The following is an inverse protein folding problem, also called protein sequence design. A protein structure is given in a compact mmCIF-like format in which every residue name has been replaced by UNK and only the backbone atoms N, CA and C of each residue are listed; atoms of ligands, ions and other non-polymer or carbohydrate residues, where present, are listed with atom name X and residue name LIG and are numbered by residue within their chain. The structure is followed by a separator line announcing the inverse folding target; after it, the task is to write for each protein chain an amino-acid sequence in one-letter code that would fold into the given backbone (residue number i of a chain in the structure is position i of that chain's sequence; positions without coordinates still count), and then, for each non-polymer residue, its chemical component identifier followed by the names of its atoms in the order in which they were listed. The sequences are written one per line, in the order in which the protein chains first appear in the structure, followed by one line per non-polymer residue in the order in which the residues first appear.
data_IF_452122397369
#
_entry.id   IF_452122397369
#
_cell.length_a   1.000
_cell.length_b   1.000
_cell.length_c   1.000
_cell.angle_alpha   90.00
_cell.angle_beta   90.00
_cell.angle_gamma   90.00
#
_symmetry.space_group_name_H-M   'P 1'
#
loop_
_entity.id
_entity.type
_entity.pdbx_description
1 polymer ?
#
# COMPACT_ATOMS: atom_id res chain seq x y z
N UNK A 1 27.36 -70.72 48.33
CA UNK A 1 27.63 -70.82 46.82
C UNK A 1 28.76 -70.17 46.67
N UNK A 2 29.71 -71.04 46.01
CA UNK A 2 31.22 -70.80 45.62
C UNK A 2 31.39 -70.06 45.11
N UNK A 3 32.48 -69.30 44.72
CA UNK A 3 32.46 -68.53 44.48
C UNK A 3 34.02 -69.00 42.84
N UNK A 4 33.08 -68.68 41.54
CA UNK A 4 33.68 -69.48 40.59
C UNK A 4 34.51 -68.11 39.86
N UNK A 5 36.06 -68.08 40.76
CA UNK A 5 37.03 -67.02 39.61
C UNK A 5 36.74 -67.42 38.79
N UNK A 6 36.39 -67.07 37.41
CA UNK A 6 36.79 -66.75 36.09
C UNK A 6 38.05 -66.66 35.72
N UNK A 7 39.14 -67.26 35.80
CA UNK A 7 40.47 -67.24 35.16
C UNK A 7 40.20 -66.78 33.60
N UNK A 8 40.94 -65.95 33.58
CA UNK A 8 40.92 -66.22 31.88
C UNK A 8 42.86 -66.52 31.95
N UNK A 9 42.76 -66.76 30.89
CA UNK A 9 43.62 -68.20 30.57
C UNK A 9 44.11 -67.64 29.29
N UNK A 10 45.28 -67.08 28.83
CA UNK A 10 46.09 -66.75 27.31
C UNK A 10 46.04 -68.18 26.54
N UNK A 11 45.84 -68.44 25.79
CA UNK A 11 45.61 -69.69 24.45
C UNK A 11 47.30 -70.45 24.87
N UNK A 12 47.99 -70.34 24.91
CA UNK A 12 49.52 -71.11 25.71
C UNK A 12 49.26 -71.62 26.83
N UNK A 13 48.76 -71.12 28.01
CA UNK A 13 48.33 -71.19 28.87
C UNK A 13 47.29 -72.80 28.82
N UNK A 14 46.13 -72.50 28.46
CA UNK A 14 45.60 -73.82 27.80
C UNK A 14 46.65 -74.70 27.00
N UNK A 15 47.01 -74.29 26.24
CA UNK A 15 47.62 -75.54 25.27
C UNK A 15 48.49 -75.94 25.81
N UNK A 16 49.40 -75.96 27.05
CA UNK A 16 50.01 -76.49 27.97
C UNK A 16 49.68 -77.03 28.92
N UNK A 17 48.20 -76.58 29.31
CA UNK A 17 47.12 -77.27 30.63
C UNK A 17 47.00 -79.00 29.42
N UNK A 18 46.42 -78.34 28.35
CA UNK A 18 46.36 -79.63 28.10
C UNK A 18 46.81 -80.50 27.36
N UNK A 19 48.41 -80.57 27.24
CA UNK A 19 49.62 -81.11 26.49
C UNK A 19 49.82 -82.11 28.27
N UNK A 20 49.50 -81.47 29.36
CA UNK A 20 50.33 -81.63 30.78
C UNK A 20 49.12 -83.00 30.82
N UNK A 21 47.73 -83.05 30.79
CA UNK A 21 46.80 -83.70 30.42
C UNK A 21 47.11 -85.15 29.60
N UNK A 22 47.94 -84.98 28.37
CA UNK A 22 48.22 -86.51 28.05
C UNK A 22 47.71 -85.71 26.48
N UNK A 23 46.94 -84.77 26.23
CA UNK A 23 46.03 -84.97 24.71
C UNK A 23 47.54 -84.81 23.23
N UNK A 24 47.25 -84.86 22.22
CA UNK A 24 48.61 -84.88 21.43
C UNK A 24 48.21 -83.13 21.39
N UNK A 25 49.62 -82.98 20.31
CA UNK A 25 50.08 -81.92 20.04
C UNK A 25 48.73 -81.49 18.66
N UNK A 26 48.98 -82.30 17.99
CA UNK A 26 47.59 -81.73 16.99
C UNK A 26 46.54 -81.89 17.52
N UNK A 27 45.87 -82.66 18.31
CA UNK A 27 45.11 -82.30 19.16
C UNK A 27 44.02 -81.29 19.86
N UNK A 28 45.00 -80.73 20.47
CA UNK A 28 45.24 -79.65 21.42
C UNK A 28 45.42 -78.30 20.01
N UNK A 29 46.01 -78.59 18.99
CA UNK A 29 45.82 -77.57 17.74
C UNK A 29 44.78 -77.39 17.36
N UNK A 30 44.19 -78.53 16.71
CA UNK A 30 43.14 -78.78 16.53
C UNK A 30 41.91 -78.03 17.10
N UNK A 31 41.78 -78.32 18.09
CA UNK A 31 40.79 -77.91 19.38
C UNK A 31 40.76 -75.92 19.55
N UNK A 32 42.01 -75.76 19.48
CA UNK A 32 42.25 -73.95 19.61
C UNK A 32 42.31 -73.51 18.16
N UNK A 33 42.65 -74.13 16.88
CA UNK A 33 42.44 -73.79 15.73
C UNK A 33 41.16 -73.54 15.45
N UNK A 34 40.34 -74.82 15.63
CA UNK A 34 38.82 -74.76 15.61
C UNK A 34 37.62 -74.50 16.21
N UNK A 35 38.17 -73.97 17.71
CA UNK A 35 37.52 -73.13 18.61
C UNK A 35 37.01 -72.07 17.83
N UNK A 36 35.87 -71.25 18.81
CA UNK A 36 34.82 -70.27 18.14
C UNK A 36 35.21 -69.23 17.57
N UNK A 37 36.54 -69.09 17.84
CA UNK A 37 37.59 -68.06 16.87
C UNK A 37 37.48 -67.63 15.29
N UNK A 38 37.52 -68.99 14.52
CA UNK A 38 37.03 -68.34 13.12
C UNK A 38 35.78 -67.77 12.86
N UNK A 39 34.73 -68.25 13.31
CA UNK A 39 33.13 -67.57 13.44
C UNK A 39 33.44 -66.05 14.11
N UNK A 40 33.93 -66.07 14.92
CA UNK A 40 34.28 -64.27 15.62
C UNK A 40 34.90 -63.51 14.36
N UNK A 41 36.15 -64.23 13.89
CA UNK A 41 36.63 -63.27 12.86
C UNK A 41 36.14 -62.78 11.64
N UNK A 42 35.16 -63.73 11.30
CA UNK A 42 33.80 -63.78 10.10
C UNK A 42 32.64 -62.13 10.51
N UNK A 43 32.23 -62.42 11.85
CA UNK A 43 31.57 -61.64 12.62
C UNK A 43 32.50 -60.46 12.13
N UNK A 44 33.40 -59.94 12.60
CA UNK A 44 34.40 -58.74 12.61
C UNK A 44 34.34 -58.32 11.56
N UNK A 45 34.30 -59.38 10.46
CA UNK A 45 34.55 -58.73 8.98
C UNK A 45 33.28 -57.87 8.37
N UNK A 46 32.13 -58.99 8.76
CA UNK A 46 31.08 -57.95 8.49
C UNK A 46 31.01 -56.89 9.04
N UNK A 47 31.33 -56.69 10.52
CA UNK A 47 31.02 -55.30 11.48
C UNK A 47 31.43 -54.81 10.41
N UNK A 48 32.92 -54.87 10.19
CA UNK A 48 33.35 -53.66 9.68
C UNK A 48 33.35 -53.12 8.06
N UNK A 49 32.73 -53.94 7.25
CA UNK A 49 31.65 -53.67 5.88
C UNK A 49 30.72 -53.40 6.20
N UNK A 50 29.83 -53.85 7.69
CA UNK A 50 28.62 -53.03 7.58
C UNK A 50 29.03 -51.25 8.22
N UNK A 51 29.86 -50.84 8.80
CA UNK A 51 30.53 -49.78 9.08
C UNK A 51 31.17 -48.84 7.92
N UNK A 52 31.68 -49.78 7.33
CA UNK A 52 31.80 -48.91 6.02
C UNK A 52 30.31 -48.74 5.21
N UNK A 53 29.60 -49.64 5.03
CA UNK A 53 28.83 -49.35 4.62
C UNK A 53 27.88 -47.96 5.01
N UNK A 54 27.42 -48.09 6.40
CA UNK A 54 26.80 -46.92 7.27
C UNK A 54 27.47 -45.28 6.70
N UNK A 55 29.05 -45.45 6.45
CA UNK A 55 29.54 -44.46 6.48
C UNK A 55 29.28 -43.85 5.51
N UNK A 56 29.11 -44.75 3.79
CA UNK A 56 28.64 -44.52 2.95
C UNK A 56 27.67 -43.78 2.40
N UNK A 57 26.67 -44.63 2.85
CA UNK A 57 25.03 -44.20 3.29
C UNK A 57 25.08 -42.70 3.90
N UNK A 58 25.75 -41.98 5.36
CA UNK A 58 25.64 -41.51 5.92
C UNK A 58 25.99 -40.06 5.01
N UNK A 59 27.01 -40.45 4.19
CA UNK A 59 28.14 -39.28 3.51
C UNK A 59 27.46 -39.34 2.19
N UNK A 60 26.20 -39.98 1.72
CA UNK A 60 25.39 -39.63 0.98
C UNK A 60 24.49 -38.56 1.49
N UNK A 61 23.71 -39.10 2.53
CA UNK A 61 22.44 -38.31 2.72
C UNK A 61 23.30 -37.07 3.01
N UNK A 62 24.53 -36.54 3.60
CA UNK A 62 25.00 -35.34 4.13
C UNK A 62 24.83 -34.44 2.56
N UNK A 63 25.17 -34.79 1.49
CA UNK A 63 25.74 -34.38 0.27
C UNK A 63 23.92 -34.04 -0.04
N UNK A 64 22.97 -35.14 -0.14
CA UNK A 64 21.74 -34.86 -0.65
C UNK A 64 20.74 -33.73 -0.10
N UNK A 65 21.81 -33.48 1.47
CA UNK A 65 21.19 -32.05 2.16
C UNK A 65 21.34 -31.26 1.94
N UNK A 66 22.47 -31.34 1.51
CA UNK A 66 23.60 -30.09 0.93
C UNK A 66 23.18 -29.70 -0.30
N UNK A 67 23.10 -30.58 -0.98
CA UNK A 67 22.43 -30.22 -2.28
C UNK A 67 21.11 -29.71 -2.34
N UNK A 68 20.06 -29.87 -1.55
CA UNK A 68 18.35 -29.65 -1.40
C UNK A 68 18.54 -28.41 -0.80
N UNK A 69 19.39 -27.67 0.21
CA UNK A 69 20.35 -26.61 0.78
C UNK A 69 20.24 -25.43 0.08
N UNK A 70 21.19 -25.86 -1.34
CA UNK A 70 21.62 -25.00 -2.02
C UNK A 70 20.83 -24.68 -3.22
N UNK A 71 20.07 -25.49 -3.58
CA UNK A 71 18.28 -25.31 -4.39
C UNK A 71 17.98 -24.74 -3.51
N UNK A 72 17.34 -24.72 -2.38
CA UNK A 72 16.59 -23.85 -1.61
C UNK A 72 16.87 -22.40 -1.75
N UNK A 73 18.53 -22.05 -1.21
CA UNK A 73 18.58 -20.87 -1.43
C UNK A 73 18.54 -20.20 -2.34
N UNK A 74 19.06 -20.92 -3.23
CA UNK A 74 18.74 -20.30 -5.02
C UNK A 74 17.47 -19.83 -5.36
N UNK A 75 16.38 -20.95 -5.09
CA UNK A 75 15.05 -20.57 -5.41
C UNK A 75 14.49 -19.11 -4.66
N UNK A 76 15.02 -19.22 -2.80
CA UNK A 76 14.54 -18.29 -2.14
C UNK A 76 15.50 -17.00 -2.41
N UNK A 77 17.08 -16.97 -2.99
CA UNK A 77 17.21 -15.56 -4.12
C UNK A 77 16.49 -15.58 -5.17
N UNK A 78 16.14 -16.26 -6.26
CA UNK A 78 15.40 -15.61 -7.09
C UNK A 78 14.07 -15.01 -6.99
N UNK A 79 13.53 -15.11 -5.82
CA UNK A 79 12.02 -14.91 -5.15
C UNK A 79 12.65 -13.44 -4.72
N UNK A 80 13.22 -13.34 -4.26
CA UNK A 80 13.84 -12.08 -3.69
C UNK A 80 14.34 -11.08 -4.84
N UNK A 81 14.30 -11.50 -5.64
CA UNK A 81 14.94 -10.74 -6.66
C UNK A 81 13.47 -10.34 -7.99
N UNK A 82 12.39 -11.23 -7.78
CA UNK A 82 11.57 -10.99 -8.27
C UNK A 82 10.57 -9.95 -7.29
N UNK A 83 10.69 -10.30 -5.94
CA UNK A 83 9.77 -9.52 -4.82
C UNK A 83 10.16 -7.83 -5.40
N UNK A 84 11.69 -7.86 -5.43
CA UNK A 84 12.28 -6.27 -5.64
C UNK A 84 12.16 -5.66 -6.55
N UNK A 85 11.60 -6.72 -7.92
CA UNK A 85 11.71 -6.18 -8.92
C UNK A 85 9.78 -5.52 -8.96
N UNK A 86 9.33 -6.30 -8.35
CA UNK A 86 7.90 -5.86 -8.27
C UNK A 86 7.82 -4.53 -7.55
N UNK A 87 8.75 -4.21 -6.41
CA UNK A 87 8.25 -3.23 -5.43
C UNK A 87 9.02 -1.89 -6.54
N UNK A 88 10.01 -2.09 -7.38
CA UNK A 88 10.90 -1.08 -7.83
C UNK A 88 9.51 -0.77 -8.91
N UNK A 89 8.73 -1.38 -9.83
CA UNK A 89 7.57 -1.60 -10.57
C UNK A 89 6.57 -0.08 -9.84
N UNK A 90 6.45 -1.01 -9.23
CA UNK A 90 5.11 -0.03 -8.43
C UNK A 90 5.27 1.38 -7.51
N UNK A 91 6.87 1.43 -6.89
CA UNK A 91 7.11 2.44 -6.72
C UNK A 91 7.05 3.72 -7.93
N UNK A 92 7.38 2.91 -9.06
CA UNK A 92 7.49 4.07 -10.38
C UNK A 92 6.31 3.90 -10.95
N UNK A 93 5.35 3.35 -10.90
CA UNK A 93 3.94 3.35 -10.89
C UNK A 93 3.16 4.53 -10.43
N UNK A 94 3.18 4.29 -8.55
CA UNK A 94 2.76 5.69 -7.41
C UNK A 94 3.80 6.48 -7.88
N UNK A 95 4.87 7.41 -8.38
CA UNK A 95 5.40 8.61 -8.60
C UNK A 95 4.73 8.86 -9.67
N UNK A 96 4.44 7.74 -10.78
CA UNK A 96 3.66 8.58 -12.06
C UNK A 96 2.02 9.25 -12.17
N UNK A 97 1.56 8.31 -11.13
CA UNK A 97 0.16 9.08 -10.34
C UNK A 97 0.65 10.19 -9.90
N UNK A 98 1.25 10.43 -8.71
CA UNK A 98 1.42 11.56 -7.95
C UNK A 98 1.50 12.60 -8.81
N UNK A 99 2.42 12.85 -9.69
CA UNK A 99 2.58 13.98 -11.12
C UNK A 99 1.56 14.05 -11.83
N UNK A 100 0.64 12.89 -11.98
CA UNK A 100 -0.80 12.90 -13.21
C UNK A 100 -1.46 14.08 -12.05
N UNK A 101 -1.66 13.46 -10.57
CA UNK A 101 -2.55 14.13 -9.39
C UNK A 101 -1.83 15.58 -9.51
N UNK A 102 -1.19 15.91 -9.20
CA UNK A 102 -0.18 17.23 -8.72
C UNK A 102 -1.01 18.37 -10.56
N UNK A 103 -0.97 17.29 -11.62
CA UNK A 103 -1.12 17.69 -12.79
C UNK A 103 -2.37 18.71 -13.47
N UNK A 104 -3.63 17.59 -12.19
CA UNK A 104 -5.13 17.68 -12.30
C UNK A 104 -5.59 18.94 -11.17
N UNK A 105 -4.56 18.73 -10.00
CA UNK A 105 -4.71 19.70 -9.20
C UNK A 105 -4.44 20.87 -9.39
N UNK A 106 -3.24 21.50 -10.25
CA UNK A 106 -2.91 22.64 -10.76
C UNK A 106 -4.15 23.21 -11.83
N UNK A 107 -4.41 22.58 -12.49
CA UNK A 107 -5.49 22.15 -13.32
C UNK A 107 -6.77 23.10 -13.03
N UNK A 108 -7.16 22.55 -11.97
CA UNK A 108 -8.61 22.91 -11.68
C UNK A 108 -8.62 24.10 -10.41
N UNK A 109 -7.38 24.09 -10.60
CA UNK A 109 -6.88 25.49 -9.30
C UNK A 109 -7.15 26.78 -10.31
N UNK A 110 -6.36 26.59 -11.29
CA UNK A 110 -6.15 27.50 -12.90
C UNK A 110 -7.83 28.03 -13.13
N UNK A 111 -8.93 26.65 -13.19
CA UNK A 111 -10.07 26.56 -13.73
C UNK A 111 -11.09 27.88 -12.61
N UNK A 112 -10.67 27.24 -11.53
CA UNK A 112 -11.38 28.20 -10.58
C UNK A 112 -11.07 29.62 -10.53
N UNK A 113 -10.13 29.91 -10.60
CA UNK A 113 -9.26 30.95 -10.46
C UNK A 113 -9.17 32.17 -11.48
N UNK A 114 -10.03 31.35 -12.96
CA UNK A 114 -10.67 31.68 -13.93
C UNK A 114 -11.84 31.88 -13.62
N UNK A 115 -12.64 31.41 -13.14
CA UNK A 115 -13.93 31.00 -13.03
C UNK A 115 -14.75 32.78 -11.87
N UNK A 116 -13.89 32.46 -10.91
CA UNK A 116 -14.11 33.78 -10.00
C UNK A 116 -13.69 35.14 -10.65
N UNK A 117 -12.66 35.19 -11.75
CA UNK A 117 -11.96 36.24 -12.22
C UNK A 117 -13.38 36.72 -12.99
N UNK A 118 -13.76 35.99 -14.11
CA UNK A 118 -15.04 36.15 -14.73
C UNK A 118 -16.27 36.56 -14.10
N UNK A 119 -16.43 35.99 -12.94
CA UNK A 119 -17.53 36.22 -12.72
C UNK A 119 -17.81 37.58 -11.76
N UNK A 120 -16.49 37.50 -11.40
CA UNK A 120 -16.02 39.41 -10.60
C UNK A 120 -16.28 40.02 -11.67
N UNK A 121 -16.45 39.87 -12.88
CA UNK A 121 -16.02 41.12 -14.27
C UNK A 121 -17.68 41.26 -14.36
N UNK A 122 -18.34 39.82 -14.17
CA UNK A 122 -19.85 39.82 -14.83
C UNK A 122 -20.38 40.80 -13.91
N UNK A 123 -20.15 40.88 -12.56
CA UNK A 123 -20.50 41.52 -11.19
C UNK A 123 -20.56 42.82 -11.06
N UNK A 124 -19.20 43.11 -12.15
CA UNK A 124 -18.71 44.86 -11.75
C UNK A 124 -19.50 45.23 -12.92
N UNK A 125 -19.47 44.61 -14.28
CA UNK A 125 -20.45 45.12 -15.03
C UNK A 125 -22.17 45.69 -14.89
N UNK A 126 -22.54 44.77 -14.90
CA UNK A 126 -24.22 44.34 -14.22
C UNK A 126 -24.12 45.75 -13.15
N UNK A 127 -23.11 45.80 -12.00
CA UNK A 127 -23.59 47.00 -11.19
C UNK A 127 -23.14 48.10 -11.87
N UNK A 128 -22.43 48.12 -12.92
CA UNK A 128 -22.36 49.79 -13.70
C UNK A 128 -23.67 49.76 -14.84
N UNK A 129 -24.19 48.85 -15.11
CA UNK A 129 -24.96 49.35 -15.58
C UNK A 129 -26.40 49.62 -14.77
N UNK A 130 -26.82 48.92 -13.75
CA UNK A 130 -27.17 49.38 -12.70
C UNK A 130 -26.71 50.39 -12.00
N UNK A 131 -26.00 50.91 -11.76
CA UNK A 131 -25.88 52.73 -11.79
C UNK A 131 -25.99 53.15 -12.39
N UNK A 132 -25.98 52.96 -13.93
CA UNK A 132 -26.51 54.06 -15.15
C UNK A 132 -28.22 54.09 -14.89
N UNK A 133 -28.74 53.04 -15.43
CA UNK A 133 -30.27 53.13 -15.08
C UNK A 133 -30.76 53.72 -14.05
N UNK A 134 -30.67 53.31 -12.61
CA UNK A 134 -30.80 54.59 -11.70
C UNK A 134 -30.51 56.18 -11.62
N UNK A 135 -29.53 56.52 -12.26
CA UNK A 135 -29.16 58.04 -12.67
C UNK A 135 -29.90 58.46 -13.61
N UNK A 136 -30.33 57.45 -14.63
CA UNK A 136 -31.72 57.57 -15.58
C UNK A 136 -32.74 58.11 -15.46
N UNK A 137 -33.27 56.82 -14.95
CA UNK A 137 -34.38 57.13 -13.97
C UNK A 137 -34.76 57.97 -13.00
N UNK A 138 -33.60 58.53 -12.45
CA UNK A 138 -33.34 59.64 -11.55
C UNK A 138 -33.72 61.14 -12.16
N UNK A 139 -32.99 61.66 -13.43
CA UNK A 139 -32.95 62.33 -14.15
C UNK A 139 -34.54 62.91 -14.65
N UNK A 140 -34.81 61.49 -15.07
CA UNK A 140 -36.50 61.48 -15.96
C UNK A 140 -37.27 62.01 -15.03
N UNK A 141 -37.47 61.29 -13.56
CA UNK A 141 -38.26 62.22 -12.65
C UNK A 141 -38.44 63.17 -12.06
N UNK A 142 -36.87 64.09 -12.14
CA UNK A 142 -37.06 65.20 -12.00
C UNK A 142 -36.90 66.16 -13.20
N UNK A 143 -37.02 65.70 -13.99
CA UNK A 143 -37.86 66.62 -15.32
C UNK A 143 -39.34 66.44 -15.43
N UNK A 144 -40.05 65.37 -15.14
CA UNK A 144 -41.39 65.02 -14.93
C UNK A 144 -42.26 65.86 -14.17
N UNK A 145 -41.22 66.06 -12.30
CA UNK A 145 -41.45 66.85 -11.91
C UNK A 145 -41.70 68.05 -12.31
N UNK A 146 -40.27 68.84 -12.39
CA UNK A 146 -40.01 70.05 -13.05
C UNK A 146 -41.50 70.43 -14.29
N UNK A 147 -41.73 69.55 -14.79
CA UNK A 147 -42.75 70.14 -15.89
C UNK A 147 -44.24 70.21 -15.21
N UNK A 148 -44.53 69.26 -14.33
CA UNK A 148 -45.46 69.22 -13.34
C UNK A 148 -45.69 70.29 -12.28
N UNK A 149 -44.44 71.19 -12.14
CA UNK A 149 -44.08 72.22 -11.39
C UNK A 149 -44.83 73.65 -11.96
N UNK A 150 -44.26 73.50 -13.28
CA UNK A 150 -44.58 74.64 -14.20
C UNK A 150 -46.01 74.57 -14.35
N UNK A 151 -46.74 73.27 -14.92
CA UNK A 151 -47.83 73.15 -15.09
C UNK A 151 -48.85 73.80 -13.79
N UNK A 152 -48.42 73.58 -12.74
CA UNK A 152 -49.18 74.24 -11.67
C UNK A 152 -49.07 75.55 -11.44
N UNK A 153 -47.44 76.47 -11.95
CA UNK A 153 -47.40 77.60 -11.45
C UNK A 153 -48.75 78.45 -13.05
N UNK A 154 -48.48 77.51 -13.65
CA UNK A 154 -49.30 78.26 -15.52
C UNK A 154 -50.98 78.01 -14.47
N UNK A 155 -51.28 77.25 -13.95
CA UNK A 155 -52.74 76.84 -13.62
C UNK A 155 -52.97 78.10 -12.09
N UNK A 156 -51.76 78.22 -11.02
CA UNK A 156 -52.04 79.18 -10.35
C UNK A 156 -52.16 80.55 -10.64
N UNK A 157 -51.24 80.92 -11.74
CA UNK A 157 -50.96 82.09 -11.79
C UNK A 157 -51.99 82.90 -13.06
N UNK A 158 -52.71 81.92 -14.50
CA UNK A 158 -53.45 82.54 -14.98
C UNK A 158 -54.28 81.98 -15.31
N UNK A 159 -54.86 80.23 -14.71
CA UNK A 159 -56.05 79.33 -15.07
C UNK A 159 -56.85 80.08 -13.78
N UNK A 160 -56.30 79.84 -12.58
CA UNK A 160 -57.30 80.58 -11.04
C UNK A 160 -58.07 81.43 -11.76
N UNK A 161 -57.03 83.00 -11.55
CA UNK A 161 -57.93 84.10 -12.03
C UNK A 161 -58.56 84.22 -13.21
N UNK A 162 -58.15 83.44 -13.92
CA UNK A 162 -59.85 82.77 -15.45
C UNK A 162 -60.80 82.68 -14.78
N UNK A 163 -60.58 81.24 -14.12
CA UNK A 163 -62.09 80.70 -13.70
C UNK A 163 -62.67 81.90 -12.13
N UNK A 164 -61.91 82.44 -12.00
CA UNK A 164 -62.74 82.94 -10.74
C UNK A 164 -63.26 84.56 -11.60
N UNK A 165 -62.61 85.43 -12.19
CA UNK A 165 -63.57 86.04 -13.38
C UNK A 165 -65.00 85.48 -14.40
N UNK A 166 -64.66 84.21 -14.75
CA UNK A 166 -65.97 83.57 -15.12
C UNK A 166 -66.91 82.79 -14.05
N UNK A 167 -66.89 82.71 -13.15
CA UNK A 167 -67.80 82.72 -11.86
C UNK A 167 -68.65 83.70 -11.42
N UNK A 168 -67.51 84.92 -11.14
CA UNK A 168 -68.37 86.38 -10.67
C UNK A 168 -69.29 86.51 -11.90
N UNK A 169 -69.00 86.55 -12.93
CA UNK A 169 -69.68 86.96 -14.00
C UNK A 169 -70.81 86.09 -14.02
N UNK A 170 -71.04 85.31 -13.82
CA UNK A 170 -72.27 84.07 -13.67
C UNK A 170 -73.07 84.21 -12.65
N UNK A 171 -72.20 84.69 -11.45
CA UNK A 171 -73.10 84.70 -10.03
C UNK A 171 -73.87 86.85 -10.60
N UNK A 172 -72.85 87.11 -11.18
CA UNK A 172 -73.73 88.76 -11.24
C UNK A 172 -74.97 88.71 -12.02
N UNK A 173 -75.29 87.91 -12.95
CA UNK A 173 -76.26 87.48 -13.89
C UNK A 173 -77.73 86.87 -13.18
N UNK A 174 -77.00 86.15 -12.40
CA UNK A 174 -78.28 85.57 -12.02
C UNK A 174 -78.99 85.95 -9.96
N UNK A 175 -77.89 87.22 -9.78
CA UNK A 175 -78.08 87.26 -8.00
C UNK A 175 -78.02 89.06 -8.36
N UNK A 176 -77.74 89.73 -9.29
CA UNK A 176 -77.54 91.23 -9.51
C UNK A 176 -78.34 91.55 -10.14
N UNK A 177 -79.48 90.92 -11.21
CA UNK A 177 -80.65 91.51 -12.29
C UNK A 177 -82.18 91.50 -11.05
#
# INVERSE_FOLDING_TARGET
MGNLAYKVYRTEDLKKEFLNKGFTEEAVDFILLHNDNFSFEILKEKINSLEQQIMNVENNLKKDIEFTKIEFRRDISNLDIKIDNVEKNLQKDISNLDVKIDNVEKNLQKDISNLEKNLLKEMESNNAILREEMKNSHSILLEKLGVGNRMLTIITAIGIPIIISIIMSLISKFFVG
#
